data_IF_750834783604
#
_entry.id   IF_750834783604
#
_cell.length_a   1.000
_cell.length_b   1.000
_cell.length_c   1.000
_cell.angle_alpha   90.00
_cell.angle_beta   90.00
_cell.angle_gamma   90.00
#
_symmetry.space_group_name_H-M   'P 1'
#
loop_
_entity.id
_entity.type
_entity.pdbx_description
1 polymer ?
#
# COMPACT_ATOMS: atom_id res chain seq x y z
N UNK A 1 -5.44 -10.28 -0.49
CA UNK A 1 -4.17 -10.18 1.05
C UNK A 1 -4.20 -9.45 2.20
N UNK A 2 -5.27 -9.13 2.75
CA UNK A 2 -5.05 -8.40 3.83
C UNK A 2 -5.10 -9.07 5.46
N UNK A 3 -5.49 -10.15 5.50
CA UNK A 3 -5.41 -11.24 6.71
C UNK A 3 -3.78 -11.17 7.67
N UNK A 4 -2.72 -11.04 6.26
CA UNK A 4 -1.31 -11.67 7.27
C UNK A 4 -1.30 -10.22 7.78
N UNK A 5 -1.73 -8.93 7.15
CA UNK A 5 -0.95 -7.97 7.92
C UNK A 5 -1.65 -7.52 9.50
N UNK A 6 -2.95 -7.82 9.51
CA UNK A 6 -3.87 -7.64 10.55
C UNK A 6 -3.02 -8.37 11.76
N UNK A 7 -2.36 -9.68 11.53
CA UNK A 7 -2.27 -10.77 12.87
C UNK A 7 -1.07 -10.04 12.87
N UNK A 8 0.31 -9.90 11.95
CA UNK A 8 1.30 -9.14 12.54
C UNK A 8 0.99 -8.02 13.13
N UNK A 9 0.07 -7.07 12.70
CA UNK A 9 -0.61 -6.05 13.91
C UNK A 9 -0.44 -6.61 15.18
N UNK A 10 -1.87 -7.33 15.21
CA UNK A 10 -2.20 -7.94 16.61
C UNK A 10 -0.58 -8.51 17.64
N UNK A 11 0.13 -9.04 16.88
CA UNK A 11 1.20 -9.71 17.53
C UNK A 11 1.67 -8.42 18.15
N UNK A 12 2.43 -7.76 17.57
CA UNK A 12 2.81 -6.17 17.59
C UNK A 12 2.11 -5.61 18.88
N UNK A 13 1.07 -5.60 18.68
CA UNK A 13 0.25 -5.00 19.80
C UNK A 13 -0.15 -5.52 20.66
N UNK A 14 -0.06 -7.47 20.63
CA UNK A 14 0.04 -7.94 21.50
C UNK A 14 1.61 -7.42 22.63
N UNK A 15 2.85 -7.66 21.97
CA UNK A 15 3.79 -7.33 22.39
C UNK A 15 4.25 -6.37 23.08
N UNK A 16 3.89 -5.21 22.62
CA UNK A 16 3.57 -3.87 22.85
C UNK A 16 2.31 -3.84 24.32
N UNK A 17 1.51 -4.20 24.04
CA UNK A 17 0.71 -4.37 25.23
C UNK A 17 0.66 -5.53 26.39
N UNK A 18 2.31 -5.39 26.85
CA UNK A 18 2.23 -6.81 27.80
C UNK A 18 1.01 -6.50 28.95
N UNK A 19 0.38 -7.37 29.36
CA UNK A 19 -0.22 -7.59 30.43
C UNK A 19 0.29 -6.84 31.55
N UNK A 20 1.48 -8.02 31.44
CA UNK A 20 2.51 -7.88 32.27
C UNK A 20 3.20 -6.81 32.66
N UNK A 21 3.39 -5.31 31.77
CA UNK A 21 3.52 -3.71 31.92
C UNK A 21 2.07 -3.66 32.21
N UNK A 22 1.21 -3.60 31.94
CA UNK A 22 -0.13 -3.13 32.39
C UNK A 22 -0.23 -3.61 33.77
N UNK A 23 -0.14 -4.44 34.47
CA UNK A 23 -0.26 -4.74 35.81
C UNK A 23 0.69 -4.45 36.87
N UNK A 24 1.92 -4.69 36.25
CA UNK A 24 2.89 -3.63 37.17
C UNK A 24 2.67 -2.56 37.30
N UNK A 25 2.45 -1.78 36.21
CA UNK A 25 2.04 0.04 36.10
C UNK A 25 0.64 0.13 37.34
N UNK A 26 -0.49 -0.59 37.19
CA UNK A 26 -1.32 -0.20 38.21
C UNK A 26 -1.26 -1.00 39.37
N UNK A 27 -0.47 -1.77 39.40
CA UNK A 27 0.10 -2.45 40.77
C UNK A 27 0.85 -1.54 41.61
N UNK A 28 2.03 -0.72 40.82
CA UNK A 28 2.65 0.28 41.11
C UNK A 28 1.97 1.56 42.04
N UNK A 29 0.98 1.75 40.73
CA UNK A 29 -0.31 3.00 41.45
C UNK A 29 -0.51 2.96 42.64
N UNK A 30 -1.54 1.71 42.02
CA UNK A 30 -1.95 0.98 43.75
C UNK A 30 -1.47 0.75 45.13
N UNK A 31 -0.29 0.31 44.79
CA UNK A 31 0.92 0.68 46.14
C UNK A 31 1.63 1.53 46.38
N UNK A 32 1.70 3.03 45.71
CA UNK A 32 1.54 3.97 45.99
C UNK A 32 0.51 4.92 46.53
N UNK A 33 -1.03 4.63 46.07
CA UNK A 33 -1.92 5.22 46.34
C UNK A 33 -2.60 4.70 47.80
N UNK A 34 -2.00 3.39 48.20
CA UNK A 34 -2.37 2.68 49.14
C UNK A 34 -1.43 2.96 50.63
N UNK A 35 -0.09 3.39 49.77
CA UNK A 35 0.77 4.31 50.87
C UNK A 35 0.83 5.59 51.32
N UNK A 36 -0.10 6.12 50.35
CA UNK A 36 -0.21 7.52 51.10
C UNK A 36 -1.70 7.79 51.49
N UNK A 37 -2.37 6.75 51.11
CA UNK A 37 -3.91 6.57 51.92
C UNK A 37 -3.82 5.97 52.94
N UNK A 38 -2.86 4.82 53.32
CA UNK A 38 -2.30 4.33 54.82
C UNK A 38 -1.13 4.81 55.55
N UNK A 39 -1.14 6.49 55.16
CA UNK A 39 -0.01 7.11 55.60
C UNK A 39 -0.08 7.62 57.04
N UNK A 40 -1.57 7.68 57.30
CA UNK A 40 -2.07 7.69 59.09
C UNK A 40 -2.39 6.61 59.66
N UNK A 41 -1.83 5.49 59.09
CA UNK A 41 -2.77 3.79 59.97
C UNK A 41 -2.00 3.30 59.42
N UNK A 42 -0.73 2.96 58.35
CA UNK A 42 0.59 2.35 58.56
C UNK A 42 1.23 2.40 59.51
N UNK A 43 1.99 1.47 60.20
CA UNK A 43 3.13 1.59 60.85
C UNK A 43 4.75 1.80 59.98
N UNK A 44 5.11 2.63 60.39
CA UNK A 44 6.22 2.83 59.95
C UNK A 44 7.43 1.94 58.96
N UNK A 45 7.75 0.81 59.56
CA UNK A 45 8.10 0.42 59.63
C UNK A 45 8.00 -0.67 57.91
N UNK A 46 6.83 -0.60 57.61
CA UNK A 46 6.10 -0.92 56.02
C UNK A 46 6.07 -0.26 55.10
N UNK A 47 6.28 1.11 55.79
CA UNK A 47 5.80 2.27 54.31
C UNK A 47 6.68 2.28 53.67
N UNK A 48 8.44 2.44 54.24
CA UNK A 48 9.55 2.14 53.68
C UNK A 48 9.46 1.14 52.34
N UNK A 49 9.73 0.02 52.96
CA UNK A 49 9.67 -1.03 51.17
C UNK A 49 8.88 -0.98 50.50
N UNK A 50 7.49 -0.53 51.48
CA UNK A 50 6.05 -0.43 50.10
C UNK A 50 6.63 0.53 49.20
N UNK A 51 6.82 1.85 49.79
CA UNK A 51 7.41 2.66 48.72
C UNK A 51 8.33 2.69 47.78
N UNK A 52 9.81 1.76 48.42
CA UNK A 52 10.38 1.24 47.51
C UNK A 52 10.02 0.72 46.55
N UNK A 53 9.64 -0.82 46.75
CA UNK A 53 9.14 -1.42 46.07
C UNK A 53 8.02 -1.42 44.87
N UNK A 54 6.94 -0.03 45.33
CA UNK A 54 6.10 0.72 44.43
C UNK A 54 6.96 1.54 43.15
N UNK A 55 8.56 2.66 43.54
CA UNK A 55 9.43 3.47 42.91
C UNK A 55 10.15 2.69 41.83
N UNK A 56 9.94 1.41 42.28
CA UNK A 56 10.95 0.13 41.79
C UNK A 56 10.20 -0.41 40.66
N UNK A 57 8.59 -0.69 40.76
CA UNK A 57 8.12 -1.22 39.95
C UNK A 57 7.64 -0.33 38.79
N UNK A 58 7.40 1.47 38.91
CA UNK A 58 7.32 2.29 38.40
C UNK A 58 8.49 2.29 37.21
N UNK A 59 9.45 2.14 37.98
CA UNK A 59 11.01 2.42 36.87
C UNK A 59 10.89 1.18 35.99
N UNK A 60 10.89 0.03 36.45
CA UNK A 60 10.87 -0.95 35.33
C UNK A 60 9.89 -0.97 34.21
N UNK A 61 8.75 -0.44 34.93
CA UNK A 61 7.66 -0.06 33.71
C UNK A 61 7.56 0.45 33.08
N UNK A 62 8.52 1.35 33.27
CA UNK A 62 8.82 3.12 32.93
C UNK A 62 9.95 2.64 31.17
N UNK A 63 11.25 1.31 31.54
CA UNK A 63 11.71 1.48 31.06
C UNK A 63 11.78 0.21 30.04
N UNK A 64 10.71 -0.71 30.29
CA UNK A 64 10.24 -1.34 29.84
C UNK A 64 9.23 -1.11 28.41
N UNK A 65 8.70 0.18 28.47
CA UNK A 65 7.45 0.91 27.70
C UNK A 65 8.53 1.86 26.57
N UNK A 66 9.79 2.31 27.49
CA UNK A 66 10.95 2.97 26.32
C UNK A 66 11.37 1.67 25.24
N UNK A 67 11.47 0.57 26.43
CA UNK A 67 12.26 0.08 24.90
C UNK A 67 11.33 -0.54 24.07
N UNK A 68 10.15 -1.05 24.31
CA UNK A 68 9.04 -1.35 23.23
C UNK A 68 9.05 -0.22 22.47
N UNK A 69 8.67 1.00 22.50
CA UNK A 69 8.61 2.09 21.79
C UNK A 69 9.40 2.15 20.95
N UNK A 70 10.75 2.04 20.85
CA UNK A 70 12.04 1.96 20.31
C UNK A 70 11.63 0.45 18.99
N UNK A 71 11.72 -0.26 20.14
CA UNK A 71 11.63 -1.43 19.17
C UNK A 71 10.75 -1.39 17.95
N UNK A 72 9.74 -0.58 18.31
CA UNK A 72 8.07 -0.60 17.50
C UNK A 72 8.75 0.38 16.11
N UNK A 73 9.24 1.54 16.59
CA UNK A 73 9.81 2.52 15.70
C UNK A 73 10.62 2.12 14.45
N UNK A 74 11.26 1.26 14.86
CA UNK A 74 12.25 0.59 14.19
C UNK A 74 11.56 -0.14 13.03
N UNK A 75 10.43 -1.31 13.92
CA UNK A 75 9.90 -2.05 12.74
C UNK A 75 9.40 -1.15 11.93
N UNK A 76 8.40 -0.14 12.50
CA UNK A 76 7.81 0.64 11.69
C UNK A 76 8.41 1.23 10.18
N UNK A 77 9.83 1.68 10.38
CA UNK A 77 10.40 2.02 9.95
C UNK A 77 11.33 1.45 7.94
N UNK A 78 11.47 0.31 9.03
CA UNK A 78 11.42 -1.39 7.56
C UNK A 78 10.16 -1.57 7.02
N UNK A 79 9.03 -1.49 7.55
CA UNK A 79 8.31 -1.87 7.02
C UNK A 79 7.80 -0.85 5.98
N UNK A 80 7.64 0.41 5.93
CA UNK A 80 7.49 1.82 5.47
C UNK A 80 8.62 1.85 4.48
N UNK A 81 9.90 1.75 4.59
CA UNK A 81 10.73 1.31 3.80
C UNK A 81 10.53 0.22 2.33
N UNK A 82 10.14 -1.12 2.87
CA UNK A 82 9.96 -2.03 2.07
C UNK A 82 8.41 -1.67 1.10
N UNK A 83 7.62 -0.85 1.72
CA UNK A 83 6.27 -0.73 1.77
C UNK A 83 6.59 0.43 0.19
N UNK A 84 7.22 1.76 0.43
CA UNK A 84 7.52 2.46 -0.61
C UNK A 84 8.35 1.76 -1.49
N UNK A 85 9.70 1.15 -1.64
CA UNK A 85 10.10 0.31 -2.59
C UNK A 85 9.47 -0.17 -3.57
N UNK A 86 8.22 -1.53 -2.78
CA UNK A 86 7.00 -1.88 -3.66
C UNK A 86 6.15 -0.98 -4.46
N UNK A 87 6.07 0.59 -4.01
CA UNK A 87 5.50 1.09 -4.94
C UNK A 87 5.95 2.01 -5.56
N UNK A 88 7.37 1.86 -5.49
CA UNK A 88 8.03 2.42 -6.76
C UNK A 88 8.46 1.39 -7.77
N UNK A 89 8.29 0.06 -7.42
CA UNK A 89 8.36 -0.89 -8.74
C UNK A 89 6.86 -0.79 -8.91
N UNK A 90 5.85 -0.74 -8.85
CA UNK A 90 4.69 -1.12 -8.96
C UNK A 90 4.52 0.44 -10.37
N UNK A 91 4.72 1.27 -9.84
CA UNK A 91 4.46 2.82 -10.27
C UNK A 91 5.68 2.70 -11.46
N UNK A 92 7.33 2.73 -11.35
CA UNK A 92 7.80 2.17 -12.81
C UNK A 92 7.33 1.20 -13.67
N UNK A 93 6.48 -0.26 -13.69
CA UNK A 93 6.10 -1.03 -14.61
C UNK A 93 4.55 -0.37 -14.77
N UNK A 94 3.74 1.01 -14.48
CA UNK A 94 3.17 1.46 -14.44
C UNK A 94 3.18 2.59 -15.67
N UNK A 95 4.42 3.12 -15.66
CA UNK A 95 4.82 3.46 -16.60
C UNK A 95 5.06 3.44 -17.74
N UNK A 96 5.94 2.31 -18.13
CA UNK A 96 6.83 1.49 -18.87
C UNK A 96 5.32 0.83 -20.12
N UNK A 97 4.44 0.31 -19.25
CA UNK A 97 3.14 -0.04 -19.71
C UNK A 97 2.39 0.84 -20.70
N UNK A 98 2.46 2.36 -19.97
CA UNK A 98 1.45 3.58 -20.33
C UNK A 98 2.45 3.90 -21.56
N UNK A 99 4.08 4.00 -21.43
CA UNK A 99 4.58 4.25 -22.38
C UNK A 99 4.51 3.25 -23.96
N UNK A 100 4.85 2.10 -23.31
CA UNK A 100 4.01 1.12 -24.21
C UNK A 100 2.32 1.24 -25.37
N UNK A 101 1.70 1.53 -24.54
CA UNK A 101 0.38 1.77 -24.85
C UNK A 101 0.13 2.79 -25.94
N UNK A 102 0.50 3.94 -25.42
CA UNK A 102 1.04 5.21 -26.29
C UNK A 102 2.00 4.80 -27.73
N UNK A 103 2.69 4.53 -27.99
CA UNK A 103 3.47 4.04 -28.94
C UNK A 103 2.55 3.31 -29.66
N UNK A 104 1.59 2.59 -29.26
CA UNK A 104 0.72 1.49 -29.66
C UNK A 104 -0.16 2.03 -30.64
N UNK A 105 -0.84 3.32 -29.48
CA UNK A 105 -2.25 3.65 -29.84
C UNK A 105 -1.67 4.99 -31.15
N UNK A 106 -0.07 5.18 -31.47
CA UNK A 106 0.05 6.19 -32.57
C UNK A 106 0.24 5.43 -33.64
N UNK A 107 0.83 3.95 -33.66
CA UNK A 107 0.98 3.25 -34.86
C UNK A 107 -0.57 2.71 -35.29
N UNK A 108 -1.26 2.58 -34.44
CA UNK A 108 -2.77 1.97 -35.07
C UNK A 108 -3.32 3.53 -35.58
N UNK A 109 -3.37 4.67 -35.08
CA UNK A 109 -4.31 5.94 -35.52
C UNK A 109 -3.24 5.73 -37.13
N UNK A 110 -2.00 5.60 -37.13
CA UNK A 110 -1.62 5.76 -38.30
C UNK A 110 -1.56 4.84 -39.62
N UNK A 111 -1.50 3.57 -38.86
CA UNK A 111 -2.29 2.52 -39.80
C UNK A 111 -3.87 3.01 -40.29
N UNK A 112 -4.42 3.18 -39.04
CA UNK A 112 -6.47 3.10 -40.13
C UNK A 112 -6.50 4.46 -40.45
N UNK A 113 -5.32 5.36 -40.35
CA UNK A 113 -5.17 7.01 -41.48
C UNK A 113 -4.86 6.69 -42.89
N UNK A 114 -4.10 5.22 -42.94
CA UNK A 114 -3.37 4.66 -44.05
C UNK A 114 -4.34 4.01 -44.92
N UNK A 115 -5.08 3.51 -44.14
CA UNK A 115 -6.33 2.49 -44.99
C UNK A 115 -7.31 3.23 -45.12
N UNK A 116 -7.64 4.36 -44.38
CA UNK A 116 -8.92 5.25 -44.13
C UNK A 116 -8.27 5.91 -45.78
N UNK A 117 -7.31 6.75 -46.21
CA UNK A 117 -6.93 6.80 -47.07
C UNK A 117 -6.68 5.91 -48.85
N UNK A 118 -6.10 4.45 -48.44
CA UNK A 118 -6.32 4.14 -49.79
C UNK A 118 -7.88 3.36 -49.87
N UNK A 119 -8.85 3.28 -48.87
CA UNK A 119 -10.22 3.27 -49.21
C UNK A 119 -10.74 4.58 -49.50
N UNK A 120 -10.66 5.76 -49.23
CA UNK A 120 -10.77 6.76 -50.19
C UNK A 120 -10.52 6.80 -51.78
N UNK A 121 -9.13 6.48 -51.96
CA UNK A 121 -8.94 6.07 -53.68
C UNK A 121 -9.09 5.32 -54.14
N UNK A 122 -9.62 4.56 -53.69
CA UNK A 122 -10.50 3.22 -53.70
C UNK A 122 -12.08 3.28 -54.95
N UNK A 123 -12.46 4.50 -53.67
CA UNK A 123 -14.46 4.74 -53.60
C UNK A 123 -13.83 5.94 -54.76
N UNK A 124 -13.02 6.72 -55.06
CA UNK A 124 -12.68 7.53 -56.30
C UNK A 124 -12.77 6.58 -57.24
N UNK A 125 -11.35 5.63 -57.19
CA UNK A 125 -11.67 4.98 -58.73
C UNK A 125 -12.80 4.22 -59.10
N UNK A 126 -13.62 3.97 -58.14
CA UNK A 126 -14.96 3.15 -58.73
C UNK A 126 -15.71 4.72 -59.19
N UNK A 127 -15.96 5.69 -58.50
CA UNK A 127 -16.28 7.15 -58.99
C UNK A 127 -16.12 7.00 -60.36
N UNK A 128 -14.92 7.06 -61.03
CA UNK A 128 -14.17 7.81 -61.94
C UNK A 128 -14.45 6.72 -62.92
N UNK A 129 -14.67 5.51 -62.94
CA UNK A 129 -14.83 4.29 -63.78
C UNK A 129 -16.11 4.23 -65.00
N UNK A 130 -15.34 4.59 -65.97
CA UNK A 130 -16.16 4.56 -67.57
C UNK A 130 -17.52 3.32 -67.49
N UNK A 131 -17.56 2.24 -66.64
CA UNK A 131 -18.38 0.95 -66.78
C UNK A 131 -19.20 1.00 -65.16
N UNK A 132 -18.59 1.98 -64.27
CA UNK A 132 -19.57 2.22 -62.92
C UNK A 132 -20.94 1.62 -62.94
N UNK A 133 -22.08 2.33 -64.04
CA UNK A 133 -22.86 1.58 -64.09
C UNK A 133 -23.51 0.60 -64.80
N UNK A 134 -22.14 -0.13 -65.14
CA UNK A 134 -22.93 -1.62 -65.32
C UNK A 134 -22.17 -3.13 -64.82
N UNK A 135 -21.08 -2.83 -64.11
CA UNK A 135 -20.87 -4.17 -62.90
C UNK A 135 -20.66 -3.22 -61.65
N UNK A 136 -21.25 -4.18 -60.41
CA UNK A 136 -21.34 -3.75 -58.99
C UNK A 136 -19.76 -3.39 -58.93
N UNK A 137 -19.10 -3.95 -59.05
CA UNK A 137 -17.41 -3.55 -58.62
C UNK A 137 -16.33 -4.48 -59.48
N UNK A 138 -15.80 -3.67 -60.61
CA UNK A 138 -14.88 -4.22 -60.95
C UNK A 138 -13.45 -5.21 -60.60
N UNK A 139 -13.24 -6.11 -60.87
CA UNK A 139 -12.31 -7.52 -60.86
C UNK A 139 -11.17 -7.16 -60.08
N UNK A 140 -9.95 -6.05 -60.57
CA UNK A 140 -8.91 -5.45 -59.99
C UNK A 140 -9.43 -4.88 -58.83
N UNK A 141 -10.39 -4.03 -58.45
CA UNK A 141 -11.02 -3.33 -57.82
C UNK A 141 -11.24 -4.12 -56.35
N UNK A 142 -12.12 -5.23 -56.92
CA UNK A 142 -12.12 -6.48 -55.69
C UNK A 142 -11.02 -7.26 -55.34
N UNK A 143 -10.26 -7.49 -55.86
CA UNK A 143 -9.00 -7.99 -54.97
C UNK A 143 -7.90 -6.97 -54.32
N UNK A 144 -8.20 -5.79 -54.72
CA UNK A 144 -7.68 -4.71 -54.10
C UNK A 144 -8.15 -4.55 -52.66
N UNK A 145 -9.60 -4.10 -52.48
CA UNK A 145 -10.68 -4.84 -51.54
C UNK A 145 -10.27 -5.90 -50.53
N UNK A 146 -10.09 -6.91 -51.10
CA UNK A 146 -9.60 -8.23 -50.07
C UNK A 146 -8.11 -8.16 -49.94
N UNK A 147 -7.16 -7.26 -50.06
CA UNK A 147 -5.87 -7.57 -49.99
C UNK A 147 -5.50 -6.04 -48.99
N UNK A 148 -6.64 -5.06 -48.60
CA UNK A 148 -6.62 -4.40 -47.65
C UNK A 148 -7.21 -5.06 -46.37
#
# INVERSE_FOLDING_TARGET
>A
MTGFSMLAFLVNAWTAFSPLAVVAGLGGVAALVLALLGFSWLPGFLKRPLVALGVVLLACAAVYQAGTAKGAHDAFARDAARALAAEKTRTAIARDISDRIVLQAVRDVSAARADAQKLKDLNNAIRTDPQRNRVCVPVGLARRLRNL
#
